data_IF_667853011687
#
_entry.id   IF_667853011687
#
_cell.length_a   1.000
_cell.length_b   1.000
_cell.length_c   1.000
_cell.angle_alpha   90.00
_cell.angle_beta   90.00
_cell.angle_gamma   90.00
#
_symmetry.space_group_name_H-M   'P 1'
#
loop_
_entity.id
_entity.type
_entity.pdbx_description
1 polymer ?
#
# COMPACT_ATOMS: atom_id res chain seq x y z
N UNK A 1 -10.89 -3.51 -7.31
CA UNK A 1 -10.15 -2.61 -6.06
C UNK A 1 -8.75 -3.03 -5.32
N UNK A 2 -8.12 -1.95 -5.37
CA UNK A 2 -7.03 -2.15 -4.10
C UNK A 2 -6.98 -2.06 -3.11
N UNK A 3 -5.97 -2.24 -2.40
CA UNK A 3 -5.95 -1.56 -1.31
C UNK A 3 -4.41 -1.48 -0.70
N UNK A 4 -4.02 -0.39 -0.56
CA UNK A 4 -2.58 -0.14 -0.13
C UNK A 4 -2.10 0.64 1.11
N UNK A 5 -1.05 -0.33 1.34
CA UNK A 5 -0.83 0.49 3.25
C UNK A 5 0.84 -0.25 3.20
N UNK A 6 1.21 0.61 4.51
CA UNK A 6 2.66 0.28 4.54
C UNK A 6 2.35 0.32 6.20
N UNK A 7 3.44 -0.43 6.48
CA UNK A 7 3.67 -0.92 7.81
C UNK A 7 5.28 -0.93 8.49
N UNK A 8 5.76 -0.49 9.30
CA UNK A 8 6.88 -0.04 9.80
C UNK A 8 6.93 -1.38 10.66
N UNK A 9 8.66 -1.35 10.80
CA UNK A 9 9.22 -2.79 11.47
C UNK A 9 10.93 -3.14 11.13
N UNK A 10 11.45 -3.72 11.66
CA UNK A 10 13.22 -2.91 12.00
C UNK A 10 13.43 -4.63 11.73
N UNK A 11 14.98 -4.83 11.31
CA UNK A 11 15.92 -6.00 10.95
C UNK A 11 17.17 -5.75 12.13
N UNK A 12 16.88 -6.80 13.04
CA UNK A 12 17.65 -7.27 14.32
C UNK A 12 18.45 -6.23 15.71
N UNK A 13 17.62 -4.98 15.13
CA UNK A 13 17.66 -3.84 16.02
C UNK A 13 16.90 -2.38 15.10
N UNK A 14 15.89 -1.93 16.56
CA UNK A 14 15.05 -0.87 16.49
C UNK A 14 15.69 0.40 15.94
N UNK A 15 17.21 0.61 15.54
CA UNK A 15 17.67 1.58 14.73
C UNK A 15 18.14 1.09 13.05
N UNK A 16 17.75 -0.46 12.90
CA UNK A 16 17.22 -0.41 11.30
C UNK A 16 15.79 -0.54 10.81
N UNK A 17 14.90 0.25 10.83
CA UNK A 17 13.72 0.80 10.35
C UNK A 17 13.80 0.46 8.93
N UNK A 18 12.52 0.01 8.83
CA UNK A 18 12.22 -0.73 7.30
C UNK A 18 10.84 -0.54 7.26
N UNK A 19 10.17 0.08 6.12
CA UNK A 19 9.08 0.01 6.06
C UNK A 19 8.35 -1.24 4.96
N UNK A 20 7.35 -1.88 5.28
CA UNK A 20 6.81 -3.06 3.95
C UNK A 20 5.69 -1.86 3.53
N UNK A 21 5.62 -2.39 2.28
CA UNK A 21 4.77 -1.56 1.73
C UNK A 21 4.00 -2.71 0.58
N UNK A 22 2.72 -2.56 1.11
CA UNK A 22 1.67 -3.86 0.42
C UNK A 22 0.39 -3.17 -0.19
N UNK A 23 0.15 -3.82 -1.75
CA UNK A 23 -1.18 -3.53 -2.28
C UNK A 23 -1.83 -4.95 -2.23
N UNK A 24 -3.06 -5.12 -1.70
CA UNK A 24 -3.93 -6.20 -1.90
C UNK A 24 -5.52 -5.85 -2.33
N UNK A 25 -5.67 -6.81 -3.25
CA UNK A 25 -6.57 -6.76 -3.87
C UNK A 25 -7.84 -7.32 -3.01
N UNK A 26 -8.51 -6.44 -2.80
CA UNK A 26 -10.09 -6.28 -1.82
C UNK A 26 -11.15 -7.05 -2.26
N UNK A 27 -10.85 -8.08 -2.74
CA UNK A 27 -11.90 -9.14 -3.36
C UNK A 27 -11.04 -10.46 -3.75
N UNK A 28 -9.91 -10.38 -4.20
CA UNK A 28 -9.58 -11.69 -3.82
C UNK A 28 -8.68 -11.80 -2.26
N UNK A 29 -8.36 -11.13 -1.88
CA UNK A 29 -7.39 -10.90 -0.92
C UNK A 29 -6.18 -11.21 -1.06
N UNK A 30 -6.18 -11.55 -2.21
CA UNK A 30 -4.21 -11.58 -2.77
C UNK A 30 -3.25 -10.38 -2.73
N UNK A 31 -1.94 -10.79 -1.89
CA UNK A 31 -1.17 -9.69 -2.32
C UNK A 31 -1.08 -9.88 -3.74
N UNK A 32 -0.79 -8.17 -4.59
CA UNK A 32 -0.85 -8.00 -5.93
C UNK A 32 0.94 -7.10 -5.94
N UNK A 33 1.36 -6.65 -4.98
CA UNK A 33 2.37 -6.08 -5.11
C UNK A 33 2.84 -6.04 -3.60
N UNK A 34 4.40 -6.12 -3.14
CA UNK A 34 5.04 -5.75 -1.98
C UNK A 34 6.25 -5.27 -2.08
N UNK A 35 6.80 -4.28 -1.41
CA UNK A 35 7.75 -3.34 -1.51
C UNK A 35 8.45 -3.17 -0.08
N UNK A 36 10.07 -3.72 0.08
CA UNK A 36 11.06 -3.11 1.21
C UNK A 36 11.47 -1.87 0.75
N UNK A 37 11.28 -0.56 1.67
CA UNK A 37 12.03 0.38 1.71
C UNK A 37 11.73 1.79 2.64
N UNK A 38 11.69 3.02 2.56
CA UNK A 38 11.43 4.16 2.93
C UNK A 38 9.61 4.68 3.12
N UNK A 39 9.88 5.74 3.44
CA UNK A 39 8.28 6.33 3.02
C UNK A 39 8.98 7.06 2.19
N UNK A 40 9.69 7.08 0.76
CA UNK A 40 9.62 8.12 -0.52
C UNK A 40 8.38 7.75 -0.94
N UNK A 41 8.63 8.71 -2.08
CA UNK A 41 7.57 8.63 -3.26
C UNK A 41 8.46 7.71 -3.98
N UNK A 42 9.73 7.72 -4.15
CA UNK A 42 10.24 6.25 -4.68
C UNK A 42 10.26 5.03 -4.14
N UNK A 43 9.94 5.08 -3.55
CA UNK A 43 9.63 3.46 -2.78
C UNK A 43 8.02 3.20 -3.25
N UNK A 44 7.42 4.39 -2.90
CA UNK A 44 6.17 4.31 -3.59
C UNK A 44 5.56 3.73 -4.92
N UNK A 45 6.26 4.40 -6.14
CA UNK A 45 6.17 4.11 -7.33
C UNK A 45 7.03 2.66 -7.34
N UNK A 46 8.00 2.14 -6.86
CA UNK A 46 8.79 0.59 -6.68
C UNK A 46 6.88 -0.18 -6.27
N UNK A 47 5.98 0.52 -5.69
CA UNK A 47 5.24 -0.66 -5.09
C UNK A 47 4.26 -0.56 -6.44
N UNK A 48 3.96 0.98 -7.42
CA UNK A 48 3.31 1.08 -8.06
C UNK A 48 3.56 0.08 -9.62
N UNK A 49 4.89 0.29 -9.77
CA UNK A 49 5.30 -0.36 -10.66
C UNK A 49 5.17 -1.76 -10.88
N UNK A 50 5.25 -2.66 -9.47
CA UNK A 50 4.85 -4.13 -9.45
C UNK A 50 3.53 -4.32 -9.64
N UNK A 51 3.07 -3.66 -9.48
CA UNK A 51 1.58 -4.04 -9.96
C UNK A 51 1.06 -4.88 -11.09
N UNK A 52 0.75 -5.55 -11.30
CA UNK A 52 0.26 -6.43 -12.69
C UNK A 52 -0.56 -5.04 -13.45
N UNK A 53 0.11 -5.01 -14.75
CA UNK A 53 -0.67 -3.73 -15.68
C UNK A 53 -2.05 -3.53 -15.78
N UNK A 54 -3.13 -4.67 -15.73
CA UNK A 54 -4.66 -4.50 -15.93
C UNK A 54 -5.25 -3.69 -14.55
N UNK A 55 -4.23 -3.94 -13.52
CA UNK A 55 -4.86 -3.26 -12.17
C UNK A 55 -4.40 -2.24 -12.09
N UNK A 56 -3.22 -1.71 -12.80
CA UNK A 56 -2.70 0.12 -13.07
C UNK A 56 -3.50 0.85 -13.98
N UNK A 57 -4.26 0.28 -14.76
CA UNK A 57 -5.25 1.31 -15.90
C UNK A 57 -6.57 1.04 -15.46
N UNK A 58 -7.40 0.14 -14.64
CA UNK A 58 -9.03 0.24 -14.13
C UNK A 58 -9.10 0.22 -13.11
N UNK A 59 -8.32 -0.04 -11.65
CA UNK A 59 -8.53 -0.52 -10.40
C UNK A 59 -8.51 1.13 -9.90
N UNK A 60 -9.77 1.24 -8.96
CA UNK A 60 -9.35 2.35 -8.40
C UNK A 60 -8.75 1.77 -6.42
N UNK A 61 -7.60 2.46 -6.34
CA UNK A 61 -7.11 2.34 -5.08
C UNK A 61 -7.15 3.38 -4.11
N UNK A 62 -7.07 2.44 -2.68
CA UNK A 62 -7.39 3.02 -1.64
C UNK A 62 -6.23 3.16 -0.87
N UNK A 63 -6.28 4.24 -0.04
CA UNK A 63 -4.89 4.22 0.38
C UNK A 63 -5.04 5.20 1.89
N UNK A 64 -4.28 5.38 2.53
CA UNK A 64 -4.12 6.57 3.62
C UNK A 64 -3.91 7.96 2.90
N UNK A 65 -3.22 8.33 3.67
CA UNK A 65 -3.60 10.36 3.35
C UNK A 65 -1.52 10.18 3.19
N UNK A 66 -1.34 9.14 3.12
CA UNK A 66 0.76 9.87 3.13
C UNK A 66 0.64 10.08 1.55
N UNK A 67 1.39 11.63 1.50
CA UNK A 67 1.59 12.58 -0.18
C UNK A 67 2.51 11.70 -0.76
N UNK A 68 3.01 10.58 -0.70
CA UNK A 68 3.52 9.57 -1.46
C UNK A 68 2.86 8.70 -2.56
N UNK A 69 1.55 8.83 -2.17
CA UNK A 69 0.58 7.94 -2.62
C UNK A 69 0.24 9.27 -3.86
N UNK A 70 -0.47 10.27 -3.68
CA UNK A 70 -1.07 11.14 -4.52
C UNK A 70 0.38 11.78 -5.58
N UNK A 71 1.60 11.26 -5.55
CA UNK A 71 2.75 11.87 -6.19
C UNK A 71 2.84 10.13 -7.28
N UNK A 72 2.11 9.27 -7.08
CA UNK A 72 2.46 8.08 -7.77
C UNK A 72 1.41 7.70 -8.53
N UNK A 73 0.24 7.57 -7.87
CA UNK A 73 -1.09 6.93 -8.15
C UNK A 73 -1.54 8.14 -9.05
N UNK A 74 -2.43 7.85 -10.28
CA UNK A 74 -3.20 8.74 -11.36
C UNK A 74 -4.46 9.52 -10.20
N UNK A 75 -4.80 10.64 -10.26
CA UNK A 75 -5.91 11.45 -9.83
C UNK A 75 -7.26 10.81 -9.89
N UNK A 76 -7.05 10.01 -11.00
CA UNK A 76 -8.52 9.17 -11.48
C UNK A 76 -8.67 8.11 -10.48
N UNK A 77 -7.57 7.32 -10.18
CA UNK A 77 -7.70 6.09 -9.75
C UNK A 77 -7.61 6.01 -8.23
N UNK A 78 -6.42 7.06 -7.84
CA UNK A 78 -6.84 7.44 -6.00
C UNK A 78 -7.89 7.90 -5.09
N UNK A 79 -8.16 7.09 -4.50
CA UNK A 79 -8.97 7.75 -3.24
C UNK A 79 -8.11 7.30 -1.77
N UNK A 80 -7.26 8.34 -1.34
CA UNK A 80 -7.43 8.50 -0.20
C UNK A 80 -8.20 8.60 0.78
N UNK A 81 -8.48 7.73 1.98
CA UNK A 81 -9.94 7.15 2.78
C UNK A 81 -9.48 7.68 4.31
N UNK A 82 -10.06 7.97 4.83
CA UNK A 82 -10.06 7.75 6.48
C UNK A 82 -10.46 6.18 6.78
N UNK A 83 -9.73 6.14 8.44
CA UNK A 83 -10.17 4.74 8.90
C UNK A 83 -11.62 4.44 9.10
N UNK A 84 -12.39 5.51 9.26
CA UNK A 84 -13.65 5.23 9.55
C UNK A 84 -14.56 4.91 8.38
N UNK A 85 -14.36 5.09 6.83
CA UNK A 85 -14.71 4.17 5.81
C UNK A 85 -14.23 2.32 5.79
N UNK A 86 -13.55 1.75 6.55
CA UNK A 86 -13.63 0.39 5.76
C UNK A 86 -13.07 0.11 4.72
N UNK A 87 -12.77 1.11 4.12
CA UNK A 87 -12.10 0.59 3.01
C UNK A 87 -10.67 0.06 2.60
N UNK A 88 -10.64 0.17 4.21
CA UNK A 88 -8.52 -0.26 4.01
C UNK A 88 -8.46 -1.39 4.86
N UNK A 89 -9.51 -2.10 5.38
CA UNK A 89 -10.32 -2.72 6.70
C UNK A 89 -9.37 -4.18 5.72
N UNK A 90 -9.11 -4.62 4.89
CA UNK A 90 -8.45 -6.05 4.59
C UNK A 90 -7.35 -5.54 4.62
N UNK A 91 -6.49 -4.74 4.55
CA UNK A 91 -4.69 -4.61 4.52
C UNK A 91 -4.45 -4.30 6.16
N UNK A 92 -5.88 -3.92 6.59
CA UNK A 92 -5.21 -3.28 8.12
C UNK A 92 -5.22 -5.15 8.77
N UNK A 93 -6.46 -5.61 8.90
CA UNK A 93 -6.07 -7.34 8.87
C UNK A 93 -5.33 -8.27 8.84
N UNK A 94 -4.88 -7.81 7.26
CA UNK A 94 -3.56 -8.44 7.17
C UNK A 94 -2.63 -8.29 7.62
N UNK A 95 -1.96 -7.18 7.95
CA UNK A 95 -1.06 -6.64 9.46
C UNK A 95 -1.21 -7.00 10.61
N UNK A 96 -2.16 -7.97 11.07
CA UNK A 96 -2.54 -8.16 12.38
C UNK A 96 -1.60 -9.44 12.63
N UNK A 97 -1.44 -10.45 12.48
CA UNK A 97 -0.07 -11.39 12.47
C UNK A 97 0.75 -11.59 12.16
N UNK A 98 1.48 -10.20 11.73
CA UNK A 98 2.57 -9.37 11.80
C UNK A 98 3.23 -8.44 12.65
N UNK A 99 2.36 -8.40 14.06
CA UNK A 99 2.68 -7.56 14.87
C UNK A 99 2.94 -8.17 15.83
#
# INVERSE_FOLDING_TARGET
MIEADELWSFVGTKADVRWVWVALDAGTRRVLAMVLGDRSSGTARGLWDALPRGYRTGAIVYTDFLASYRVVIPRALHRAVGKDTGLTAHIERFWLPLR
#
